data_IF_283158414378
#
_entry.id   IF_283158414378
#
_cell.length_a   1.000
_cell.length_b   1.000
_cell.length_c   1.000
_cell.angle_alpha   90.00
_cell.angle_beta   90.00
_cell.angle_gamma   90.00
#
_symmetry.space_group_name_H-M   'P 1'
#
loop_
_entity.id
_entity.type
_entity.pdbx_description
1 polymer ?
#
# COMPACT_ATOMS: atom_id res chain seq x y z
N UNK A 1 -10.63 6.82 -9.65
CA UNK A 1 -10.31 8.48 -9.28
C UNK A 1 -10.26 8.79 -10.99
N UNK A 2 -11.14 9.81 -11.43
CA UNK A 2 -11.11 10.59 -12.86
C UNK A 2 -10.99 11.75 -13.10
N UNK A 3 -10.43 12.71 -12.17
CA UNK A 3 -10.77 13.80 -12.84
C UNK A 3 -9.64 14.65 -12.87
N UNK A 4 -8.99 15.03 -14.38
CA UNK A 4 -7.58 15.55 -14.76
C UNK A 4 -7.64 16.94 -14.23
N UNK A 5 -8.81 17.50 -14.35
CA UNK A 5 -8.68 18.68 -13.97
C UNK A 5 -8.28 19.22 -12.52
N UNK A 6 -8.98 18.10 -11.08
CA UNK A 6 -8.63 18.24 -10.30
C UNK A 6 -7.39 18.20 -9.88
N UNK A 7 -6.54 17.03 -10.55
CA UNK A 7 -5.24 16.52 -10.11
C UNK A 7 -4.69 18.24 -11.12
N UNK A 8 -4.45 18.52 -12.08
CA UNK A 8 -3.99 20.11 -12.34
C UNK A 8 -3.82 21.25 -11.41
N UNK A 9 -5.35 20.95 -10.70
CA UNK A 9 -5.78 21.81 -9.92
C UNK A 9 -5.13 21.92 -8.46
N UNK A 10 -4.28 20.51 -8.02
CA UNK A 10 -3.73 20.45 -6.62
C UNK A 10 -2.66 20.35 -7.23
N UNK A 11 -1.64 20.11 -8.34
CA UNK A 11 -0.48 20.10 -8.42
C UNK A 11 0.05 21.43 -9.08
N UNK A 12 -0.80 22.53 -9.74
CA UNK A 12 -0.56 23.55 -10.24
C UNK A 12 -0.51 24.59 -9.68
N UNK A 13 -2.10 24.90 -8.91
CA UNK A 13 -2.95 25.57 -8.65
C UNK A 13 -2.74 25.98 -6.87
N UNK A 14 -2.46 24.36 -6.85
CA UNK A 14 -2.51 24.47 -4.81
C UNK A 14 -3.91 24.20 -4.36
N UNK A 15 -4.48 23.89 -5.51
CA UNK A 15 -6.23 23.82 -4.70
C UNK A 15 -6.58 22.76 -4.36
N UNK A 16 -6.78 22.06 -3.49
CA UNK A 16 -6.79 20.90 -2.31
C UNK A 16 -8.23 20.38 -2.54
N UNK A 17 -8.53 19.38 -3.53
CA UNK A 17 -10.31 18.63 -2.70
C UNK A 17 -10.41 18.87 -1.05
N UNK A 18 -11.31 19.01 -0.78
CA UNK A 18 -12.05 18.80 1.07
C UNK A 18 -11.39 17.76 1.44
N UNK A 19 -10.28 17.49 2.41
CA UNK A 19 -10.11 16.32 3.12
C UNK A 19 -11.73 15.28 3.79
N UNK A 20 -11.60 14.03 3.61
CA UNK A 20 -12.56 12.91 4.12
C UNK A 20 -11.58 12.42 5.16
N UNK A 21 -12.70 12.19 6.27
CA UNK A 21 -11.92 11.17 7.26
C UNK A 21 -12.10 10.01 6.93
N UNK A 22 -11.21 9.41 6.39
CA UNK A 22 -10.68 8.24 6.35
C UNK A 22 -11.05 7.34 7.81
N UNK A 23 -11.06 7.57 8.83
CA UNK A 23 -11.02 6.94 10.24
C UNK A 23 -11.54 5.44 9.86
N UNK A 24 -12.06 4.73 9.58
CA UNK A 24 -11.87 2.95 9.36
C UNK A 24 -11.03 3.26 8.99
N UNK A 25 -10.64 2.97 7.31
CA UNK A 25 -9.48 2.43 7.10
C UNK A 25 -8.32 2.97 7.59
N UNK A 26 -8.02 4.01 8.53
CA UNK A 26 -6.87 4.14 9.24
C UNK A 26 -6.53 3.10 10.28
N UNK A 27 -8.16 2.66 11.20
CA UNK A 27 -7.69 2.02 12.09
C UNK A 27 -7.61 0.86 11.96
N UNK A 28 -7.99 0.23 10.45
CA UNK A 28 -7.85 -1.17 9.93
C UNK A 28 -6.44 -1.39 9.83
N UNK A 29 -5.60 -0.03 9.39
CA UNK A 29 -4.37 -0.30 8.86
C UNK A 29 -3.36 -0.43 10.44
N UNK A 30 -3.60 0.47 11.41
CA UNK A 30 -3.14 0.32 12.12
C UNK A 30 -3.17 -1.02 13.19
N UNK A 31 -4.21 -1.88 12.58
CA UNK A 31 -4.49 -3.07 13.49
C UNK A 31 -3.54 -4.44 12.22
N UNK A 32 -4.00 -4.11 11.41
CA UNK A 32 -3.63 -5.16 10.12
C UNK A 32 -2.16 -5.30 10.36
N UNK A 33 -1.07 -3.97 10.17
CA UNK A 33 0.35 -3.68 9.98
C UNK A 33 0.58 -4.89 11.35
N UNK A 34 0.62 -4.15 12.46
CA UNK A 34 1.37 -5.08 13.51
C UNK A 34 0.76 -6.57 13.85
N UNK A 35 -0.55 -7.10 13.16
CA UNK A 35 -1.14 -8.44 12.76
C UNK A 35 0.07 -9.29 11.75
N UNK A 36 0.64 -8.61 10.41
CA UNK A 36 1.02 -9.10 9.85
C UNK A 36 2.59 -8.75 10.44
N UNK A 37 3.06 -8.18 10.79
CA UNK A 37 4.78 -8.02 11.68
C UNK A 37 4.72 -9.06 12.88
N UNK A 38 3.70 -9.39 13.26
CA UNK A 38 3.97 -10.78 14.49
C UNK A 38 4.47 -12.31 13.50
N UNK A 39 3.01 -12.66 12.72
CA UNK A 39 3.41 -13.27 11.67
C UNK A 39 4.75 -13.09 10.92
N UNK A 40 5.54 -12.57 10.50
CA UNK A 40 6.46 -12.01 10.04
C UNK A 40 7.56 -12.50 11.00
N UNK A 41 7.68 -12.17 11.92
CA UNK A 41 8.57 -12.72 12.89
C UNK A 41 8.74 -13.74 13.70
N UNK A 42 7.85 -14.04 13.36
CA UNK A 42 7.06 -16.06 13.42
C UNK A 42 7.89 -16.94 12.15
N UNK A 43 8.17 -16.06 11.11
CA UNK A 43 8.35 -16.81 9.70
C UNK A 43 7.26 -17.40 9.25
N UNK A 44 5.81 -17.08 9.21
CA UNK A 44 4.83 -17.88 8.64
C UNK A 44 3.99 -17.27 7.77
N UNK A 45 3.04 -17.21 7.19
CA UNK A 45 1.96 -16.50 6.59
C UNK A 45 0.76 -16.37 7.86
N UNK A 46 0.01 -15.40 7.81
CA UNK A 46 -1.38 -14.98 8.57
C UNK A 46 -1.98 -16.38 8.13
N UNK A 47 -2.90 -16.55 9.25
CA UNK A 47 -4.14 -18.30 8.64
C UNK A 47 -4.90 -17.48 7.79
N UNK A 48 -5.32 -16.16 7.41
CA UNK A 48 -5.93 -15.67 6.22
C UNK A 48 -5.72 -16.32 5.03
N UNK A 49 -3.85 -16.34 4.47
CA UNK A 49 -3.52 -16.57 3.92
C UNK A 49 -3.11 -17.63 3.75
N UNK A 50 -2.78 -18.39 4.52
CA UNK A 50 -2.00 -19.70 4.54
C UNK A 50 -2.79 -20.66 3.41
N UNK A 51 -1.72 -20.95 2.32
CA UNK A 51 -2.35 -22.56 1.45
C UNK A 51 -3.39 -21.20 0.20
N UNK A 52 -3.91 -20.02 0.73
CA UNK A 52 -4.09 -19.23 -0.92
C UNK A 52 -3.17 -18.45 -1.70
N UNK A 53 -1.92 -18.36 -1.21
CA UNK A 53 -1.16 -17.52 -1.94
C UNK A 53 0.37 -18.14 -1.66
N UNK A 54 0.84 -18.11 -3.01
CA UNK A 54 2.12 -18.16 -2.67
C UNK A 54 3.28 -17.15 -2.27
N UNK A 55 4.52 -17.34 -2.17
CA UNK A 55 5.86 -16.94 -1.15
C UNK A 55 5.56 -16.69 0.72
N UNK A 56 6.08 -16.04 0.78
CA UNK A 56 6.48 -15.69 2.52
C UNK A 56 6.38 -14.29 2.57
N UNK A 57 6.21 -13.83 3.74
CA UNK A 57 5.93 -12.37 4.63
C UNK A 57 7.59 -11.81 4.35
N UNK A 58 7.41 -10.64 3.24
CA UNK A 58 9.11 -9.82 2.88
C UNK A 58 9.84 -9.67 4.04
N UNK A 59 11.08 -10.21 4.58
CA UNK A 59 11.90 -9.99 5.58
C UNK A 59 12.57 -8.94 5.84
N UNK A 60 12.68 -8.14 5.05
CA UNK A 60 13.48 -6.64 5.41
C UNK A 60 12.67 -5.95 6.11
N UNK A 61 11.80 -5.94 6.87
CA UNK A 61 11.52 -4.69 8.11
C UNK A 61 11.43 -3.86 7.73
N UNK A 62 13.22 -3.01 8.41
CA UNK A 62 13.44 -1.90 7.50
C UNK A 62 12.99 -1.14 6.29
N UNK A 63 13.19 -2.02 5.43
CA UNK A 63 13.09 -1.36 4.14
C UNK A 63 11.32 -1.32 4.03
N UNK A 64 10.72 -2.24 4.51
CA UNK A 64 9.64 -2.49 4.45
C UNK A 64 8.36 -1.32 5.28
N UNK A 65 8.96 -0.34 6.40
CA UNK A 65 8.68 0.54 7.16
C UNK A 65 8.91 1.40 5.78
N UNK A 66 10.11 2.02 5.51
CA UNK A 66 10.26 2.47 4.82
C UNK A 66 8.94 2.54 3.15
N UNK A 67 9.11 1.75 3.23
CA UNK A 67 7.77 1.64 2.06
C UNK A 67 6.53 1.98 1.93
N UNK A 68 6.13 1.50 3.51
CA UNK A 68 4.99 2.09 4.06
C UNK A 68 4.69 3.40 4.11
N UNK A 69 5.92 4.19 4.61
CA UNK A 69 5.67 5.96 4.64
C UNK A 69 5.17 6.41 3.49
N UNK A 70 3.98 6.99 2.76
CA UNK A 70 3.52 7.15 1.94
C UNK A 70 3.86 8.56 1.87
N UNK A 71 3.82 9.19 2.91
CA UNK A 71 4.78 11.09 2.98
C UNK A 71 5.90 11.00 2.47
N UNK A 72 6.85 9.94 2.83
CA UNK A 72 7.72 10.08 2.29
C UNK A 72 8.33 9.10 1.61
N UNK A 73 7.78 8.87 0.49
CA UNK A 73 7.90 7.60 -0.41
C UNK A 73 9.44 7.13 -0.58
N UNK A 74 9.63 6.47 -0.55
CA UNK A 74 11.23 5.38 -0.88
C UNK A 74 10.79 4.64 -2.04
N UNK A 75 10.18 3.86 -1.94
CA UNK A 75 9.20 3.33 -3.56
C UNK A 75 9.01 4.10 -4.57
N UNK A 76 9.82 4.36 -5.80
CA UNK A 76 9.78 5.64 -6.96
C UNK A 76 10.32 4.68 -7.78
N UNK A 77 9.59 5.19 -9.08
CA UNK A 77 10.00 4.93 -10.37
C UNK A 77 10.17 6.15 -11.32
N UNK A 78 11.46 5.96 -11.42
CA UNK A 78 11.59 7.24 -12.76
C UNK A 78 11.59 7.26 -13.91
N UNK A 79 10.61 7.62 -14.53
CA UNK A 79 10.15 7.65 -16.09
C UNK A 79 11.15 7.84 -16.91
N UNK A 80 11.74 6.69 -17.92
CA UNK A 80 12.79 7.11 -18.31
C UNK A 80 12.47 8.20 -19.95
N UNK A 81 11.92 8.09 -20.16
CA UNK A 81 12.18 9.37 -20.96
C UNK A 81 11.49 10.98 -20.81
N UNK A 82 11.06 10.73 -19.54
CA UNK A 82 10.40 12.47 -19.10
C UNK A 82 11.27 12.86 -17.86
N UNK A 83 12.36 13.55 -17.63
CA UNK A 83 12.80 14.09 -17.10
C UNK A 83 12.63 14.10 -15.87
N UNK A 84 12.64 14.50 -14.49
CA UNK A 84 12.11 15.03 -13.62
C UNK A 84 10.93 14.15 -13.19
N UNK A 85 10.27 13.30 -13.76
CA UNK A 85 9.23 12.57 -13.98
C UNK A 85 9.27 11.16 -12.72
N UNK A 86 8.76 11.38 -11.22
CA UNK A 86 8.99 10.48 -10.68
C UNK A 86 7.30 9.69 -10.35
N UNK A 87 7.00 8.26 -10.57
CA UNK A 87 5.73 7.77 -9.86
C UNK A 87 6.20 7.13 -8.39
N UNK A 88 6.03 7.62 -7.54
CA UNK A 88 6.28 7.25 -6.08
C UNK A 88 4.88 6.85 -5.58
N UNK A 89 5.20 6.04 -4.13
CA UNK A 89 3.52 5.47 -3.68
C UNK A 89 4.50 4.64 -2.19
N UNK A 90 3.75 4.07 -1.55
CA UNK A 90 3.52 3.28 -0.37
C UNK A 90 2.67 2.19 -0.37
N UNK A 91 2.85 1.02 0.08
CA UNK A 91 2.07 -0.19 0.23
C UNK A 91 1.99 -0.49 1.41
N UNK A 92 0.61 -1.40 2.06
CA UNK A 92 0.77 -1.77 3.24
C UNK A 92 1.22 -2.90 3.57
N UNK A 93 1.97 -4.22 2.74
CA UNK A 93 2.78 -5.03 2.82
C UNK A 93 3.18 -5.61 1.74
N UNK A 94 3.97 -6.65 1.91
CA UNK A 94 4.51 -7.31 0.25
C UNK A 94 4.92 -8.90 0.98
N UNK A 95 4.55 -9.93 0.23
CA UNK A 95 4.95 -11.18 -0.07
C UNK A 95 6.23 -11.21 -1.04
N UNK A 96 6.98 -12.18 -0.95
CA UNK A 96 7.88 -12.10 -1.44
C UNK A 96 8.28 -14.01 -2.04
N UNK A 97 8.79 -14.55 -3.31
CA UNK A 97 8.11 -16.02 -3.80
C UNK A 97 9.90 -16.61 -4.13
N UNK A 98 10.48 -15.74 -3.63
CA UNK A 98 11.57 -15.91 -4.31
C UNK A 98 12.30 -14.81 -5.73
N UNK A 99 11.19 -14.54 -6.76
CA UNK A 99 11.26 -13.79 -7.60
C UNK A 99 10.35 -12.65 -7.99
N UNK A 100 9.55 -12.68 -7.94
CA UNK A 100 8.83 -11.42 -7.69
C UNK A 100 8.35 -10.68 -5.71
N UNK A 101 8.05 -9.43 -5.84
CA UNK A 101 7.63 -8.88 -4.83
C UNK A 101 5.97 -8.93 -4.89
N UNK A 102 5.24 -9.34 -4.26
CA UNK A 102 3.66 -9.20 -4.33
C UNK A 102 2.90 -8.47 -3.21
N UNK A 103 2.83 -7.02 -3.74
CA UNK A 103 2.22 -6.24 -2.94
C UNK A 103 1.03 -6.99 -2.91
N UNK A 104 0.48 -6.37 -1.16
CA UNK A 104 -0.58 -6.82 -0.19
C UNK A 104 -1.10 -5.68 0.16
N UNK A 105 -2.26 -5.00 -0.40
CA UNK A 105 -3.24 -4.14 -0.29
C UNK A 105 -4.25 -4.04 0.56
N UNK A 106 -4.62 -3.87 1.87
CA UNK A 106 -5.60 -3.82 2.69
C UNK A 106 -7.06 -2.64 2.35
N UNK A 107 -7.47 -3.41 2.00
CA UNK A 107 -9.28 -2.62 1.36
C UNK A 107 -10.47 -2.73 2.50
N UNK A 108 -10.78 -1.49 3.27
CA UNK A 108 -12.02 -1.75 4.17
C UNK A 108 -13.09 -0.67 3.75
N UNK A 109 -14.33 -1.30 3.75
CA UNK A 109 -15.45 -0.54 3.16
C UNK A 109 -16.64 -0.51 4.29
N UNK A 110 -17.59 0.55 4.46
CA UNK A 110 -18.72 0.27 5.03
C UNK A 110 -19.70 -0.75 4.28
N UNK A 111 -19.89 -0.52 3.20
CA UNK A 111 -21.11 -1.39 2.32
C UNK A 111 -20.63 -2.80 2.53
N UNK A 112 -22.29 -3.56 2.73
CA UNK A 112 -21.88 -5.02 2.58
C UNK A 112 -21.65 -5.60 1.14
N UNK A 113 -21.65 -4.79 -0.01
CA UNK A 113 -21.57 -5.06 -1.64
C UNK A 113 -20.30 -5.57 -2.39
N UNK A 114 -19.15 -5.84 -0.94
CA UNK A 114 -18.06 -6.40 -1.80
C UNK A 114 -18.20 -7.97 -1.55
N UNK A 115 -18.64 -7.73 -3.60
CA UNK A 115 -18.70 -9.10 -4.46
C UNK A 115 -17.14 -9.34 -4.68
N UNK A 116 -16.79 -10.44 -3.84
CA UNK A 116 -15.59 -11.08 -4.18
C UNK A 116 -15.55 -11.53 -5.85
N UNK A 117 -14.70 -10.62 -6.61
CA UNK A 117 -14.18 -10.67 -7.99
C UNK A 117 -13.22 -11.76 -7.64
#
# INVERSE_FOLDING_TARGET
MECPKCFWLQKINGIHRPQQIFALQSNFDRILKPYFDKFRKEGKLPPELNGKVEGKLFEDQELLEKWRNALRPTLKYKHPRREGFFLAGGLDDCLFDGRYYIPVDFKTTGSSSFEEN
#
